data_IF_850144029433
#
_entry.id   IF_850144029433
#
_cell.length_a   1.000
_cell.length_b   1.000
_cell.length_c   1.000
_cell.angle_alpha   90.00
_cell.angle_beta   90.00
_cell.angle_gamma   90.00
#
_symmetry.space_group_name_H-M   'P 1'
#
loop_
_entity.id
_entity.type
_entity.pdbx_description
1 polymer ?
#
# COMPACT_ATOMS: atom_id res chain seq x y z
N UNK A 1 -12.19 9.61 -17.85
CA UNK A 1 -11.67 10.88 -18.37
C UNK A 1 -13.01 11.44 -17.98
N UNK A 2 -13.61 12.87 -17.88
CA UNK A 2 -14.94 13.65 -17.52
C UNK A 2 -14.74 15.18 -17.69
N UNK A 3 -16.20 15.39 -18.61
CA UNK A 3 -16.30 16.90 -19.64
C UNK A 3 -17.67 17.56 -18.94
N UNK A 4 -17.47 19.05 -18.56
CA UNK A 4 -18.63 19.78 -18.18
C UNK A 4 -19.51 19.84 -19.43
N UNK A 5 -20.96 19.82 -19.19
CA UNK A 5 -21.55 20.37 -19.88
C UNK A 5 -22.02 21.98 -19.56
N UNK A 6 -21.36 23.09 -20.37
CA UNK A 6 -21.73 24.44 -20.71
C UNK A 6 -22.99 24.24 -21.68
N UNK A 7 -24.25 25.27 -20.98
CA UNK A 7 -25.23 26.03 -21.81
C UNK A 7 -25.23 26.49 -21.41
N UNK A 8 -24.70 28.53 -22.11
CA UNK A 8 -25.07 29.71 -21.76
C UNK A 8 -26.84 29.55 -22.08
N UNK A 9 -27.75 30.06 -21.80
CA UNK A 9 -28.91 31.05 -21.98
C UNK A 9 -29.68 31.71 -20.86
N UNK A 10 -29.46 33.03 -20.92
CA UNK A 10 -30.41 33.65 -19.98
C UNK A 10 -31.43 34.00 -21.02
N UNK A 11 -32.99 33.99 -20.59
CA UNK A 11 -34.04 34.69 -19.94
C UNK A 11 -35.28 34.42 -19.60
N UNK A 12 -35.77 35.08 -18.53
CA UNK A 12 -37.28 35.24 -18.93
C UNK A 12 -38.03 34.45 -17.11
N UNK A 13 -37.95 34.55 -16.40
CA UNK A 13 -39.19 34.92 -15.16
C UNK A 13 -40.17 34.16 -15.81
N UNK A 14 -41.27 33.69 -15.26
CA UNK A 14 -42.47 33.35 -15.62
C UNK A 14 -43.34 32.87 -14.46
N UNK A 15 -44.04 32.78 -13.68
CA UNK A 15 -44.51 31.82 -12.84
C UNK A 15 -45.84 31.20 -13.34
N UNK A 16 -46.02 30.20 -13.25
CA UNK A 16 -47.40 29.05 -12.99
C UNK A 16 -46.85 27.76 -13.06
N UNK A 17 -47.54 26.87 -12.23
CA UNK A 17 -47.29 25.30 -11.83
C UNK A 17 -47.92 24.84 -12.97
N UNK A 18 -47.77 23.61 -13.00
CA UNK A 18 -47.84 22.58 -14.28
C UNK A 18 -47.16 22.20 -15.31
N UNK A 19 -46.62 21.21 -15.39
CA UNK A 19 -45.69 20.70 -16.47
C UNK A 19 -46.50 20.16 -17.95
N UNK A 20 -45.70 20.24 -19.10
CA UNK A 20 -46.13 19.01 -19.68
C UNK A 20 -44.40 18.33 -20.20
N UNK A 21 -44.80 17.07 -20.31
CA UNK A 21 -43.82 15.59 -21.02
C UNK A 21 -43.35 16.34 -22.27
N UNK A 22 -42.59 15.75 -22.73
CA UNK A 22 -41.97 15.45 -23.98
C UNK A 22 -40.85 15.41 -24.20
N UNK A 23 -40.07 14.45 -24.42
CA UNK A 23 -39.97 13.22 -25.55
C UNK A 23 -39.65 11.95 -25.45
N UNK A 24 -39.98 10.93 -25.29
CA UNK A 24 -39.11 9.88 -25.20
C UNK A 24 -38.86 8.87 -26.49
N UNK A 25 -37.67 8.04 -26.98
CA UNK A 25 -37.90 7.51 -28.08
C UNK A 25 -37.54 6.13 -27.27
N UNK A 26 -38.28 5.17 -27.22
CA UNK A 26 -38.47 3.57 -26.99
C UNK A 26 -38.11 2.55 -28.38
N UNK A 27 -37.11 2.21 -28.78
CA UNK A 27 -37.52 1.22 -29.80
C UNK A 27 -37.12 -0.64 -28.18
N UNK A 28 -37.80 -1.08 -28.44
CA UNK A 28 -38.15 -2.32 -27.33
C UNK A 28 -37.86 -3.13 -28.99
N UNK A 29 -36.74 -4.67 -28.58
CA UNK A 29 -36.85 -5.81 -28.91
C UNK A 29 -36.22 -6.34 -28.20
N UNK A 30 -36.39 -7.11 -27.10
CA UNK A 30 -36.41 -8.63 -26.15
C UNK A 30 -35.37 -9.60 -27.28
N UNK A 31 -34.18 -9.75 -25.95
CA UNK A 31 -33.64 -11.05 -26.40
C UNK A 31 -32.48 -10.87 -25.10
N UNK A 32 -32.03 -12.08 -25.03
CA UNK A 32 -32.22 -12.78 -23.40
C UNK A 32 -30.99 -12.42 -22.28
N UNK A 33 -30.62 -12.82 -21.27
CA UNK A 33 -29.76 -12.72 -20.18
C UNK A 33 -29.20 -14.43 -20.52
N UNK A 34 -27.53 -14.34 -20.82
CA UNK A 34 -26.87 -15.31 -21.11
C UNK A 34 -26.83 -16.25 -19.77
N UNK A 35 -26.94 -17.27 -20.09
CA UNK A 35 -26.39 -18.18 -18.78
C UNK A 35 -24.65 -18.39 -18.57
N UNK A 36 -24.73 -18.93 -17.18
CA UNK A 36 -23.39 -19.34 -16.64
C UNK A 36 -22.93 -20.32 -17.53
N UNK A 37 -21.60 -20.31 -18.32
CA UNK A 37 -21.18 -21.00 -18.87
C UNK A 37 -18.83 -21.01 -18.70
N UNK A 38 -18.66 -22.10 -18.72
CA UNK A 38 -17.26 -22.68 -18.37
C UNK A 38 -15.99 -22.07 -18.59
N UNK A 39 -15.07 -21.47 -17.61
CA UNK A 39 -13.79 -20.98 -17.65
C UNK A 39 -12.69 -21.35 -18.55
N UNK A 40 -12.19 -20.67 -19.88
CA UNK A 40 -10.84 -20.71 -20.40
C UNK A 40 -10.54 -19.74 -21.52
N UNK A 41 -9.28 -19.53 -20.86
CA UNK A 41 -8.54 -18.20 -21.18
C UNK A 41 -8.25 -17.09 -22.34
N UNK A 42 -9.08 -15.85 -22.04
CA UNK A 42 -8.48 -14.72 -23.04
C UNK A 42 -9.19 -13.65 -22.16
N UNK A 43 -8.10 -12.85 -22.50
CA UNK A 43 -8.01 -11.23 -22.31
C UNK A 43 -9.19 -10.79 -21.26
N UNK A 44 -8.80 -10.50 -20.17
CA UNK A 44 -9.52 -9.91 -18.92
C UNK A 44 -9.28 -8.27 -19.41
N UNK A 45 -9.97 -7.71 -20.00
CA UNK A 45 -10.01 -5.75 -20.39
C UNK A 45 -10.13 -5.00 -19.47
N UNK A 46 -10.40 -5.31 -18.65
CA UNK A 46 -11.06 -4.73 -17.32
C UNK A 46 -10.25 -3.55 -16.40
N UNK A 47 -10.54 -2.52 -16.28
CA UNK A 47 -9.76 -1.74 -15.15
C UNK A 47 -9.72 -2.63 -13.63
N UNK A 48 -8.91 -2.97 -13.12
CA UNK A 48 -8.59 -4.29 -12.08
C UNK A 48 -9.14 -3.68 -10.46
N UNK A 49 -9.16 -2.32 -10.79
CA UNK A 49 -9.36 -0.98 -9.62
C UNK A 49 -10.22 -0.23 -9.69
N UNK A 50 -10.73 0.19 -10.64
CA UNK A 50 -12.11 0.61 -11.38
C UNK A 50 -13.27 0.67 -10.37
N UNK A 51 -14.10 1.24 -9.64
CA UNK A 51 -15.30 1.43 -8.56
C UNK A 51 -16.75 1.67 -9.73
N UNK A 52 -17.06 1.49 -10.42
CA UNK A 52 -17.75 1.55 -11.54
C UNK A 52 -19.39 1.44 -10.95
N UNK A 53 -19.63 0.98 -9.77
CA UNK A 53 -20.90 -0.01 -9.54
C UNK A 53 -21.60 1.13 -8.32
N UNK A 54 -20.76 2.23 -7.16
CA UNK A 54 -20.48 2.90 -6.31
C UNK A 54 -21.60 4.02 -6.84
N UNK A 55 -22.29 4.53 -5.77
CA UNK A 55 -23.06 5.82 -6.37
C UNK A 55 -22.33 6.45 -6.57
N UNK A 56 -21.08 7.42 -6.34
CA UNK A 56 -20.50 8.20 -6.45
C UNK A 56 -20.26 8.71 -8.07
N UNK A 57 -19.35 7.47 -8.00
CA UNK A 57 -19.64 7.02 -9.73
C UNK A 57 -20.77 7.12 -10.26
N UNK A 58 -21.47 6.66 -10.36
CA UNK A 58 -22.80 7.11 -11.13
C UNK A 58 -22.88 8.74 -11.14
N UNK A 59 -23.16 8.94 -10.34
CA UNK A 59 -22.79 10.98 -9.90
C UNK A 59 -22.36 11.45 -10.66
N UNK A 60 -21.03 11.01 -10.49
CA UNK A 60 -20.07 11.34 -11.39
C UNK A 60 -20.35 11.31 -13.01
N UNK A 61 -21.11 10.12 -13.68
CA UNK A 61 -21.39 9.60 -15.19
C UNK A 61 -22.87 10.70 -15.02
N UNK A 62 -23.61 11.61 -14.22
CA UNK A 62 -24.06 12.49 -14.21
C UNK A 62 -24.12 13.96 -14.54
N UNK A 63 -22.93 14.18 -14.00
CA UNK A 63 -22.47 15.25 -13.38
C UNK A 63 -21.51 15.57 -14.60
N UNK A 64 -21.00 14.51 -15.44
CA UNK A 64 -19.96 14.86 -16.66
C UNK A 64 -20.15 13.46 -17.23
N UNK A 65 -19.90 13.55 -18.90
CA UNK A 65 -19.62 13.01 -19.67
C UNK A 65 -18.30 12.30 -19.43
N UNK A 66 -18.46 10.48 -19.16
CA UNK A 66 -17.23 9.89 -18.75
C UNK A 66 -16.77 8.95 -19.95
N UNK A 67 -15.68 8.83 -20.09
CA UNK A 67 -14.96 8.00 -20.88
C UNK A 67 -14.12 7.27 -20.59
N UNK A 68 -14.27 6.03 -20.69
CA UNK A 68 -13.22 4.78 -20.04
C UNK A 68 -12.26 4.36 -21.01
N UNK A 69 -10.94 4.09 -20.81
CA UNK A 69 -10.17 3.64 -21.80
C UNK A 69 -9.53 2.63 -21.33
N UNK A 70 -9.42 1.85 -22.32
CA UNK A 70 -8.27 0.23 -21.83
C UNK A 70 -7.29 0.47 -22.23
N UNK A 71 -6.37 0.73 -21.71
CA UNK A 71 -4.89 0.96 -21.69
C UNK A 71 -4.27 -0.32 -22.19
N UNK A 72 -3.82 -0.26 -23.55
CA UNK A 72 -2.99 -1.23 -23.99
C UNK A 72 -1.40 -1.11 -24.31
N UNK A 73 -1.40 -0.37 -25.13
CA UNK A 73 0.13 0.35 -25.10
C UNK A 73 0.24 1.61 -25.06
N UNK A 74 1.86 2.56 -24.95
CA UNK A 74 2.43 3.56 -24.86
C UNK A 74 1.66 4.44 -26.30
N UNK A 75 1.59 3.60 -27.41
CA UNK A 75 1.58 4.61 -28.22
C UNK A 75 -0.18 4.71 -28.88
N UNK A 76 -0.75 3.73 -28.11
CA UNK A 76 -2.27 3.65 -28.25
C UNK A 76 -2.78 4.84 -27.71
N UNK A 77 -2.46 5.02 -26.38
CA UNK A 77 -2.60 6.14 -25.27
C UNK A 77 -2.50 7.10 -25.71
N UNK A 78 -1.26 7.72 -26.01
CA UNK A 78 -0.11 8.84 -26.97
C UNK A 78 -1.54 9.68 -27.81
N UNK A 79 -1.80 8.12 -29.13
CA UNK A 79 -2.58 8.37 -29.89
C UNK A 79 -4.14 9.00 -29.52
N UNK A 80 -4.48 8.22 -28.12
CA UNK A 80 -5.75 8.78 -28.21
C UNK A 80 -5.99 10.40 -27.49
N UNK A 81 -4.80 10.27 -26.60
CA UNK A 81 -4.32 11.83 -26.08
C UNK A 81 -4.28 13.13 -27.18
N UNK A 82 -3.92 12.43 -28.35
CA UNK A 82 -4.29 13.46 -29.20
C UNK A 82 -5.58 14.02 -30.16
N UNK A 83 -6.30 12.56 -30.51
CA UNK A 83 -7.49 12.55 -30.76
C UNK A 83 -9.02 12.58 -30.15
N UNK A 84 -8.57 11.43 -29.36
CA UNK A 84 -10.46 11.81 -28.42
C UNK A 84 -10.27 12.43 -27.32
N UNK A 85 -8.92 12.55 -27.06
CA UNK A 85 -8.95 13.22 -25.52
C UNK A 85 -7.97 14.76 -25.43
N UNK A 86 -8.65 15.25 -26.67
CA UNK A 86 -7.90 16.71 -26.15
C UNK A 86 -8.32 17.76 -25.56
N UNK A 87 -9.80 17.54 -25.34
CA UNK A 87 -10.66 18.43 -24.71
C UNK A 87 -10.72 17.98 -23.20
N UNK A 88 -10.53 16.95 -22.53
CA UNK A 88 -11.02 16.75 -21.24
C UNK A 88 -10.24 18.00 -20.15
N UNK A 89 -11.02 17.73 -19.46
CA UNK A 89 -10.79 18.04 -17.66
C UNK A 89 -10.13 17.51 -17.03
N UNK A 90 -10.37 16.40 -16.79
CA UNK A 90 -10.00 15.62 -15.71
C UNK A 90 -9.68 14.22 -16.21
N UNK A 91 -8.45 13.15 -15.45
CA UNK A 91 -8.08 12.18 -15.71
C UNK A 91 -8.56 11.84 -14.07
N UNK A 92 -9.37 10.53 -14.21
CA UNK A 92 -9.28 9.89 -13.28
C UNK A 92 -8.21 8.35 -13.91
N UNK A 93 -7.45 8.43 -12.81
CA UNK A 93 -6.59 7.53 -12.97
C UNK A 93 -5.96 6.03 -12.28
N UNK A 94 -6.23 4.95 -12.85
CA UNK A 94 -6.20 3.66 -12.28
C UNK A 94 -4.86 2.76 -12.38
N UNK A 95 -4.44 2.06 -11.77
CA UNK A 95 -3.14 1.08 -11.31
C UNK A 95 -2.84 0.49 -13.09
N UNK A 96 -3.75 0.63 -13.79
CA UNK A 96 -3.66 0.47 -15.41
C UNK A 96 -2.42 1.03 -16.47
N UNK A 97 -2.48 2.27 -15.60
CA UNK A 97 -1.28 3.23 -16.01
C UNK A 97 -0.11 2.65 -16.22
N UNK A 98 -0.11 1.88 -15.21
CA UNK A 98 1.69 0.85 -14.89
C UNK A 98 2.17 -0.09 -15.48
N UNK A 99 0.71 -0.52 -16.71
CA UNK A 99 1.06 -1.49 -17.85
C UNK A 99 1.56 -1.01 -18.40
N UNK A 100 2.00 0.25 -18.94
CA UNK A 100 2.17 1.28 -20.15
C UNK A 100 3.28 2.63 -19.69
N UNK A 101 4.09 1.89 -18.85
CA UNK A 101 5.00 3.14 -18.07
C UNK A 101 4.50 4.08 -17.50
N UNK A 102 4.14 4.52 -16.67
CA UNK A 102 3.17 5.37 -15.85
C UNK A 102 2.86 6.51 -16.84
N UNK A 103 2.37 7.66 -16.20
CA UNK A 103 2.16 9.00 -16.64
C UNK A 103 2.78 9.45 -17.07
N UNK A 104 4.25 9.55 -16.84
CA UNK A 104 5.21 10.75 -16.96
C UNK A 104 5.61 10.83 -18.60
N UNK A 105 6.14 9.69 -19.11
CA UNK A 105 5.98 9.73 -20.48
C UNK A 105 4.74 10.47 -21.46
N UNK A 106 3.69 10.26 -20.64
CA UNK A 106 2.62 11.41 -21.74
C UNK A 106 2.16 12.64 -21.14
N UNK A 107 2.94 13.18 -20.03
CA UNK A 107 2.63 14.58 -19.08
C UNK A 107 3.05 15.80 -20.36
N UNK A 108 3.85 15.61 -21.02
CA UNK A 108 3.64 16.47 -21.87
C UNK A 108 2.61 17.08 -23.55
N UNK A 109 2.00 15.85 -23.22
CA UNK A 109 0.85 15.58 -24.24
C UNK A 109 -0.34 15.34 -24.19
N UNK A 110 -0.28 15.44 -22.47
CA UNK A 110 -1.79 15.86 -21.77
C UNK A 110 -2.61 17.31 -22.16
N UNK A 111 -3.48 17.43 -22.90
CA UNK A 111 -3.97 18.72 -23.57
C UNK A 111 -3.90 19.75 -22.56
N UNK A 112 -4.50 20.86 -22.65
CA UNK A 112 -4.50 22.40 -22.01
C UNK A 112 -5.47 22.32 -21.47
N UNK A 113 -6.81 21.83 -21.70
CA UNK A 113 -7.77 21.95 -21.04
C UNK A 113 -7.98 21.54 -19.65
N UNK A 114 -6.70 20.25 -19.43
CA UNK A 114 -7.01 19.07 -18.40
C UNK A 114 -6.41 20.14 -17.02
N UNK A 115 -7.39 19.79 -16.03
CA UNK A 115 -6.58 20.66 -14.57
C UNK A 115 -6.69 19.80 -13.58
N UNK A 116 -7.60 18.67 -13.09
CA UNK A 116 -6.83 17.98 -12.60
C UNK A 116 -6.52 16.48 -13.02
N UNK A 117 -5.48 15.63 -12.53
CA UNK A 117 -5.54 13.94 -12.57
C UNK A 117 -5.63 13.63 -10.77
N UNK A 118 -6.33 13.19 -10.76
CA UNK A 118 -6.80 12.11 -9.78
C UNK A 118 -6.33 10.73 -9.69
N UNK A 119 -5.66 10.24 -8.02
CA UNK A 119 -5.29 8.92 -8.61
C UNK A 119 -5.57 8.15 -6.97
N UNK A 120 -6.09 7.14 -7.66
CA UNK A 120 -6.58 5.90 -6.08
C UNK A 120 -5.67 5.18 -5.03
N UNK A 121 -4.91 6.23 -4.93
CA UNK A 121 -3.47 5.37 -4.29
C UNK A 121 -2.95 6.75 -3.54
N UNK A 122 -2.02 6.21 -2.16
CA UNK A 122 -1.44 7.24 -1.84
C UNK A 122 -0.66 7.82 -2.27
N UNK A 123 0.46 6.95 -2.35
CA UNK A 123 2.14 7.27 -3.28
C UNK A 123 2.21 7.46 -4.53
N UNK A 124 2.57 8.98 -4.53
CA UNK A 124 3.03 9.69 -6.01
C UNK A 124 3.78 9.86 -6.62
N UNK A 125 4.90 9.42 -5.55
CA UNK A 125 6.48 9.66 -6.59
C UNK A 125 6.47 9.14 -7.90
N UNK A 126 6.07 8.17 -8.21
CA UNK A 126 6.23 7.71 -10.11
C UNK A 126 5.41 8.77 -11.02
N UNK A 127 4.96 9.83 -10.35
CA UNK A 127 4.19 10.88 -11.21
C UNK A 127 4.90 12.30 -10.85
N UNK A 128 5.42 12.89 -12.14
CA UNK A 128 6.21 14.02 -12.14
C UNK A 128 5.44 15.32 -11.68
N UNK A 129 5.14 15.57 -10.62
CA UNK A 129 4.13 16.48 -9.35
C UNK A 129 4.30 17.85 -10.15
N UNK A 130 5.56 18.38 -10.07
CA UNK A 130 6.53 19.51 -10.10
C UNK A 130 5.98 19.38 -12.02
N UNK A 131 6.10 18.83 -12.54
CA UNK A 131 5.74 18.99 -14.06
C UNK A 131 4.37 19.01 -14.29
N UNK A 132 3.57 18.15 -13.62
CA UNK A 132 2.01 18.83 -13.57
C UNK A 132 1.62 20.31 -13.35
N UNK A 133 2.21 20.37 -12.56
CA UNK A 133 2.11 22.34 -11.64
C UNK A 133 2.41 22.99 -12.63
N UNK A 134 3.43 22.82 -13.34
CA UNK A 134 3.91 23.79 -14.47
C UNK A 134 3.28 24.42 -15.69
N UNK A 135 1.98 22.65 -15.68
CA UNK A 135 1.21 23.46 -16.31
C UNK A 135 -0.08 23.40 -16.03
N UNK A 136 -0.40 23.71 -14.76
CA UNK A 136 -1.03 24.05 -14.16
C UNK A 136 -2.72 23.38 -14.16
N UNK A 137 -1.74 21.75 -13.79
CA UNK A 137 -2.52 20.57 -13.45
C UNK A 137 -2.30 20.19 -12.16
N UNK A 138 -3.82 20.17 -11.20
CA UNK A 138 -3.47 19.59 -10.01
C UNK A 138 -3.40 17.70 -10.02
N UNK A 139 -2.76 17.19 -9.06
CA UNK A 139 -2.53 15.98 -8.72
C UNK A 139 -2.46 15.91 -7.66
N UNK A 140 -3.92 15.13 -7.43
CA UNK A 140 -4.47 14.80 -6.25
C UNK A 140 -4.48 12.94 -5.51
N UNK A 141 -3.97 12.70 -4.46
CA UNK A 141 -4.13 11.25 -4.39
C UNK A 141 -5.36 11.03 -3.17
N UNK A 142 -5.67 9.99 -2.30
CA UNK A 142 -6.80 9.89 -1.26
C UNK A 142 -6.63 9.98 -0.22
N UNK A 143 -5.65 10.70 0.58
CA UNK A 143 -4.90 10.99 1.73
C UNK A 143 -4.53 9.83 2.98
N UNK A 144 -5.27 9.71 4.14
CA UNK A 144 -4.77 8.60 4.67
C UNK A 144 -6.19 7.39 4.71
N UNK A 145 -7.21 7.67 2.99
CA UNK A 145 -7.94 6.58 3.22
C UNK A 145 -7.39 5.03 3.38
N UNK A 146 -6.13 4.68 3.06
CA UNK A 146 -5.76 3.04 3.08
C UNK A 146 -4.74 3.36 4.20
N UNK A 147 -5.00 4.02 5.43
CA UNK A 147 -4.23 4.05 6.25
C UNK A 147 -4.47 2.38 7.50
N UNK A 148 -5.72 2.47 7.49
CA UNK A 148 -6.52 1.32 8.41
C UNK A 148 -5.41 -0.23 7.93
N UNK A 149 -5.95 -0.32 6.45
CA UNK A 149 -5.99 -1.74 5.72
C UNK A 149 -4.10 -1.81 5.50
N UNK A 150 -3.47 -1.07 5.48
CA UNK A 150 -1.85 -1.10 5.78
C UNK A 150 -1.26 -1.12 6.90
N UNK A 151 -1.84 -0.90 7.88
CA UNK A 151 -1.70 -1.19 9.42
C UNK A 151 -2.75 -2.41 10.12
N UNK A 152 -3.37 -2.66 9.05
CA UNK A 152 -3.61 -4.21 10.15
C UNK A 152 -2.47 -5.49 8.98
N UNK A 153 -1.94 -5.00 7.91
CA UNK A 153 -0.54 -5.83 7.47
C UNK A 153 0.34 -5.73 7.97
N UNK A 154 1.05 -4.02 8.43
CA UNK A 154 1.80 -4.15 9.45
C UNK A 154 1.73 -5.18 10.66
N UNK A 155 0.64 -4.84 11.37
CA UNK A 155 0.14 -6.12 12.39
C UNK A 155 0.67 -7.24 12.51
N UNK A 156 0.10 -7.77 11.05
CA UNK A 156 0.32 -8.97 10.74
C UNK A 156 2.03 -9.59 10.79
N UNK A 157 2.10 -8.52 9.81
CA UNK A 157 3.82 -8.86 9.45
C UNK A 157 4.46 -8.53 11.10
N UNK A 158 4.04 -7.62 12.16
CA UNK A 158 4.53 -7.94 13.20
C UNK A 158 4.30 -9.30 13.97
N UNK A 159 3.31 -9.80 14.13
CA UNK A 159 3.20 -10.84 14.92
C UNK A 159 3.75 -12.39 13.91
N UNK A 160 3.71 -11.80 12.99
CA UNK A 160 4.69 -13.09 11.94
C UNK A 160 6.16 -13.41 12.41
N UNK A 161 7.02 -11.91 12.47
CA UNK A 161 8.05 -11.92 13.15
C UNK A 161 8.38 -12.41 14.00
N UNK A 162 7.54 -12.26 15.01
CA UNK A 162 7.81 -12.08 16.51
C UNK A 162 7.74 -14.06 16.56
N UNK A 163 6.83 -14.71 15.95
CA UNK A 163 6.45 -15.89 15.89
C UNK A 163 6.62 -16.80 15.06
N UNK A 164 7.60 -16.92 13.79
CA UNK A 164 7.52 -17.06 12.65
C UNK A 164 6.04 -17.82 12.26
N UNK A 165 4.98 -17.02 11.50
CA UNK A 165 3.80 -18.43 11.53
C UNK A 165 3.89 -18.33 10.08
N UNK A 166 4.91 -17.39 8.82
CA UNK A 166 4.61 -18.03 7.63
C UNK A 166 5.66 -19.13 7.38
N UNK A 167 6.88 -19.24 7.95
CA UNK A 167 7.51 -20.78 7.87
C UNK A 167 6.64 -21.72 8.60
N UNK A 168 6.33 -21.67 10.04
CA UNK A 168 4.92 -22.71 10.32
C UNK A 168 3.74 -23.18 9.69
N UNK A 169 3.28 -22.39 8.68
CA UNK A 169 2.47 -22.57 7.92
C UNK A 169 2.94 -23.08 6.82
N UNK A 170 3.97 -22.87 6.07
CA UNK A 170 4.45 -23.46 4.81
C UNK A 170 4.54 -24.78 5.45
N UNK A 171 5.75 -24.93 6.66
CA UNK A 171 6.32 -26.19 7.25
C UNK A 171 5.26 -27.37 7.41
N UNK A 172 4.03 -27.14 7.90
CA UNK A 172 2.89 -27.60 8.05
C UNK A 172 2.12 -28.54 6.78
N UNK A 173 2.22 -27.55 5.74
CA UNK A 173 1.50 -27.77 4.60
C UNK A 173 2.70 -28.07 3.66
N UNK A 174 3.73 -28.16 3.69
CA UNK A 174 5.28 -29.29 3.30
C UNK A 174 5.43 -30.66 3.84
N UNK A 175 4.60 -30.87 4.98
CA UNK A 175 4.54 -32.20 5.99
C UNK A 175 2.81 -32.69 5.90
N UNK A 176 2.18 -32.37 5.04
CA UNK A 176 0.79 -32.88 4.04
C UNK A 176 0.38 -32.70 5.84
N UNK A 177 0.03 -31.25 5.99
CA UNK A 177 -0.47 -31.08 7.77
C UNK A 177 -0.43 -32.24 8.62
N UNK A 178 1.15 -33.04 9.16
CA UNK A 178 1.03 -33.28 10.22
C UNK A 178 1.68 -32.30 11.25
N UNK A 179 1.27 -31.86 12.31
CA UNK A 179 1.64 -31.30 13.33
C UNK A 179 2.96 -31.60 14.15
N UNK A 180 3.04 -32.92 14.25
CA UNK A 180 4.16 -33.29 14.88
C UNK A 180 5.42 -32.77 13.75
N UNK A 181 5.19 -33.60 12.62
CA UNK A 181 6.55 -32.93 11.91
C UNK A 181 6.38 -31.82 11.72
N UNK A 182 5.48 -30.49 11.60
CA UNK A 182 5.77 -29.52 11.02
C UNK A 182 6.42 -28.34 12.27
N UNK A 183 6.66 -29.29 13.53
CA UNK A 183 7.07 -28.74 14.93
C UNK A 183 8.57 -29.43 15.36
N UNK A 184 8.83 -30.06 14.31
CA UNK A 184 10.41 -30.76 14.79
C UNK A 184 11.69 -30.02 14.52
N UNK A 185 11.71 -29.03 14.44
CA UNK A 185 12.80 -27.82 14.04
C UNK A 185 12.57 -26.90 15.40
N UNK A 186 11.47 -27.42 16.30
CA UNK A 186 10.83 -26.19 17.12
C UNK A 186 12.37 -26.61 18.37
N UNK A 187 13.35 -25.99 18.88
CA UNK A 187 14.73 -26.09 19.62
C UNK A 187 15.75 -25.70 18.91
N UNK A 188 15.77 -26.44 17.54
CA UNK A 188 16.61 -25.75 16.93
C UNK A 188 17.53 -25.22 17.02
N UNK A 189 18.78 -25.08 16.68
CA UNK A 189 20.02 -23.87 16.55
C UNK A 189 20.71 -23.78 15.41
N UNK A 190 20.52 -24.80 14.10
CA UNK A 190 21.21 -24.85 13.38
C UNK A 190 20.62 -25.15 12.05
N UNK A 191 20.58 -24.23 10.93
CA UNK A 191 20.80 -24.36 9.84
C UNK A 191 21.14 -25.21 8.75
N UNK A 192 20.66 -25.94 7.76
CA UNK A 192 21.45 -26.71 6.73
C UNK A 192 21.77 -25.87 6.30
N UNK A 193 23.24 -26.21 5.91
CA UNK A 193 24.37 -25.60 5.07
C UNK A 193 23.76 -25.22 3.43
N UNK A 194 22.80 -26.24 3.01
CA UNK A 194 22.92 -27.06 1.59
C UNK A 194 21.32 -25.72 1.15
N UNK A 195 20.20 -26.21 1.87
CA UNK A 195 19.14 -25.87 1.56
C UNK A 195 19.06 -24.38 2.39
N UNK A 196 19.57 -24.66 3.41
CA UNK A 196 18.93 -23.46 4.09
C UNK A 196 18.09 -23.39 5.28
N UNK A 197 17.16 -24.33 5.38
CA UNK A 197 16.35 -24.67 6.03
C UNK A 197 16.36 -25.15 7.50
N UNK A 198 15.63 -24.63 8.38
CA UNK A 198 15.76 -24.71 9.76
C UNK A 198 15.88 -26.34 10.13
N UNK A 199 17.40 -27.15 11.16
CA UNK A 199 17.03 -28.43 11.77
C UNK A 199 16.66 -28.80 12.75
N UNK A 200 16.18 -29.49 13.16
CA UNK A 200 15.48 -30.08 14.55
C UNK A 200 16.47 -29.90 15.38
N UNK A 201 16.58 -29.86 16.60
CA UNK A 201 17.48 -29.93 17.80
C UNK A 201 18.20 -31.69 18.02
N UNK A 202 19.54 -31.68 17.75
CA UNK A 202 20.37 -32.24 18.13
C UNK A 202 20.80 -32.86 19.50
N UNK A 203 20.47 -32.16 20.05
CA UNK A 203 20.40 -32.10 21.83
C UNK A 203 19.07 -32.53 22.15
N UNK A 204 18.92 -33.65 22.69
CA UNK A 204 17.53 -33.61 23.83
C UNK A 204 17.08 -32.84 25.07
N UNK A 205 17.80 -32.09 25.44
CA UNK A 205 17.58 -31.20 26.66
C UNK A 205 17.16 -29.86 25.94
N UNK A 206 17.39 -29.86 24.23
CA UNK A 206 16.49 -28.33 23.98
C UNK A 206 14.94 -29.00 23.68
N UNK A 207 14.29 -30.30 23.09
CA UNK A 207 13.22 -30.73 23.62
C UNK A 207 12.24 -29.95 24.64
N UNK A 208 12.75 -29.37 25.67
CA UNK A 208 12.27 -28.20 26.52
C UNK A 208 12.42 -27.10 26.25
N UNK A 209 10.94 -26.65 25.09
CA UNK A 209 10.64 -25.38 24.44
C UNK A 209 10.38 -24.40 25.75
N UNK A 210 9.94 -24.41 26.39
CA UNK A 210 10.14 -23.64 28.14
C UNK A 210 11.69 -22.82 27.82
N UNK A 211 11.96 -23.33 27.76
CA UNK A 211 13.56 -23.16 28.13
C UNK A 211 14.31 -22.66 26.64
N UNK A 212 14.46 -23.10 25.30
CA UNK A 212 14.64 -23.19 24.21
C UNK A 212 13.92 -22.79 23.00
N UNK A 213 12.92 -21.86 22.91
CA UNK A 213 11.92 -22.10 21.91
C UNK A 213 12.34 -21.31 20.96
N UNK A 214 13.53 -21.81 20.02
CA UNK A 214 14.07 -21.59 18.67
C UNK A 214 13.87 -22.31 17.62
N UNK A 215 13.75 -21.36 16.48
CA UNK A 215 13.90 -22.23 15.27
C UNK A 215 15.34 -21.72 14.93
N UNK A 216 16.06 -22.39 14.21
CA UNK A 216 17.33 -21.91 13.68
C UNK A 216 18.21 -21.48 14.17
N UNK A 217 18.30 -21.31 15.50
CA UNK A 217 18.96 -20.45 16.64
C UNK A 217 18.07 -19.24 17.27
N UNK A 218 16.96 -19.32 16.31
CA UNK A 218 16.39 -17.82 16.70
C UNK A 218 15.22 -17.33 17.49
N UNK A 219 15.60 -17.12 18.59
CA UNK A 219 14.20 -16.91 19.67
C UNK A 219 12.75 -16.41 19.33
N UNK A 220 12.01 -17.53 19.24
CA UNK A 220 10.55 -16.78 19.23
C UNK A 220 9.96 -16.29 20.12
N UNK A 221 9.34 -14.98 20.43
CA UNK A 221 9.14 -14.34 21.43
C UNK A 221 7.85 -13.91 21.48
N UNK A 222 7.05 -13.27 22.89
CA UNK A 222 5.83 -12.73 22.64
C UNK A 222 5.90 -11.28 21.97
N UNK A 223 5.18 -10.74 21.43
CA UNK A 223 5.57 -9.04 21.14
C UNK A 223 5.57 -8.70 22.60
N UNK A 224 4.06 -9.38 23.18
CA UNK A 224 3.84 -8.31 24.23
C UNK A 224 4.66 -7.59 25.63
N UNK A 225 4.78 -6.43 25.73
CA UNK A 225 6.23 -5.72 26.67
C UNK A 225 7.20 -5.29 25.74
N UNK A 226 7.65 -6.22 24.80
CA UNK A 226 8.74 -5.69 23.74
C UNK A 226 8.47 -4.50 23.49
N UNK A 227 9.43 -3.48 23.11
CA UNK A 227 9.52 -1.87 22.42
C UNK A 227 9.37 -2.34 20.84
N UNK A 228 8.62 -1.31 20.38
CA UNK A 228 8.52 -1.15 18.50
C UNK A 228 9.07 0.71 18.37
N UNK A 229 10.30 0.71 17.78
CA UNK A 229 10.42 2.17 16.85
C UNK A 229 9.55 2.52 15.87
N UNK A 230 8.85 2.99 15.65
CA UNK A 230 7.95 3.24 14.35
C UNK A 230 8.80 4.76 13.29
N UNK A 231 9.29 4.50 12.38
CA UNK A 231 9.97 5.26 11.93
C UNK A 231 9.23 6.36 10.68
N UNK A 232 8.19 7.32 10.88
CA UNK A 232 7.18 7.33 10.38
C UNK A 232 6.02 7.59 10.89
N UNK A 233 5.50 8.08 11.81
CA UNK A 233 4.31 8.48 12.55
C UNK A 233 3.57 9.72 12.03
N UNK A 234 2.49 9.64 10.62
CA UNK A 234 2.08 10.02 9.90
C UNK A 234 0.76 9.43 9.78
N UNK A 235 -0.61 9.55 9.11
CA UNK A 235 -1.78 8.44 9.15
C UNK A 235 -1.96 7.20 9.16
N UNK A 236 -1.03 6.33 8.65
CA UNK A 236 -0.61 4.92 8.53
C UNK A 236 0.23 4.94 9.53
N UNK A 237 1.40 5.56 9.88
CA UNK A 237 2.28 5.51 11.50
C UNK A 237 1.11 5.19 12.75
N UNK A 238 0.41 6.44 12.78
CA UNK A 238 -0.56 6.18 14.29
C UNK A 238 -1.69 5.44 13.98
N UNK A 239 -2.00 4.35 13.01
CA UNK A 239 -3.04 3.43 12.89
C UNK A 239 -2.53 2.08 13.36
N UNK A 240 -0.72 2.27 12.55
CA UNK A 240 -0.20 1.15 13.19
C UNK A 240 0.38 1.46 14.73
N UNK A 241 0.35 2.63 15.38
CA UNK A 241 0.85 2.45 16.79
C UNK A 241 -0.50 1.89 17.04
N UNK A 242 -1.61 2.61 16.69
CA UNK A 242 -2.81 1.75 17.96
C UNK A 242 -3.23 0.54 17.88
N UNK A 243 -2.78 -0.28 16.94
CA UNK A 243 -2.52 -1.74 16.40
C UNK A 243 -1.66 -2.05 17.01
N UNK A 244 -0.42 -2.17 17.19
CA UNK A 244 0.76 -2.23 17.71
C UNK A 244 0.52 -2.19 19.34
N UNK A 245 -0.08 -1.54 19.87
CA UNK A 245 -0.13 -0.95 21.48
C UNK A 245 -1.49 -1.95 22.12
N UNK A 246 -2.33 -2.13 21.33
CA UNK A 246 -3.04 -2.79 21.88
C UNK A 246 -2.68 -4.77 22.27
N UNK A 247 -1.60 -4.86 21.29
CA UNK A 247 -1.04 -6.26 21.52
C UNK A 247 0.16 -6.25 22.33
N UNK A 248 0.24 -4.92 23.42
CA UNK A 248 1.06 -5.02 24.11
C UNK A 248 2.66 -4.58 23.97
N UNK A 249 2.60 -4.15 22.89
CA UNK A 249 4.24 -3.26 22.55
C UNK A 249 3.83 -2.03 23.23
N UNK A 250 5.16 -1.38 23.06
CA UNK A 250 5.77 0.11 23.79
C UNK A 250 6.08 0.51 22.32
N UNK A 251 5.41 2.14 22.49
CA UNK A 251 5.51 2.54 20.89
C UNK A 251 6.70 3.76 21.37
N UNK A 252 7.92 3.44 20.62
CA UNK A 252 8.95 4.79 20.64
C UNK A 252 8.65 5.26 18.77
N UNK A 253 8.62 6.16 18.60
CA UNK A 253 8.87 6.57 17.02
C UNK A 253 10.06 8.27 17.04
N UNK A 254 10.13 8.10 16.01
CA UNK A 254 10.90 9.20 15.03
C UNK A 254 10.15 9.61 13.75
N UNK A 255 10.00 11.09 13.85
CA UNK A 255 9.50 11.91 12.74
C UNK A 255 9.98 13.16 12.91
N UNK A 256 10.37 13.88 11.76
CA UNK A 256 10.50 15.54 11.84
C UNK A 256 10.43 16.24 13.19
N UNK A 257 9.24 16.11 13.30
CA UNK A 257 8.40 17.09 14.48
C UNK A 257 7.71 16.05 15.71
N UNK A 258 7.91 16.51 16.67
CA UNK A 258 7.57 15.22 17.76
C UNK A 258 5.67 15.35 17.54
N UNK A 259 5.04 15.05 17.89
CA UNK A 259 3.04 14.97 17.96
C UNK A 259 2.97 16.29 18.76
N UNK A 260 2.16 17.04 18.22
CA UNK A 260 1.20 17.71 19.28
C UNK A 260 0.62 16.88 19.85
N UNK A 261 0.51 18.06 21.20
CA UNK A 261 -0.57 17.55 22.61
C UNK A 261 -1.92 17.00 21.95
N UNK A 262 -2.41 17.79 21.15
CA UNK A 262 -3.76 17.25 20.63
C UNK A 262 -3.55 15.45 19.62
N UNK A 263 -2.61 15.86 18.88
CA UNK A 263 -2.61 14.56 18.63
C UNK A 263 -1.98 13.26 19.09
N UNK A 264 -1.16 13.60 20.47
CA UNK A 264 -1.11 12.55 21.23
C UNK A 264 -2.43 12.19 22.39
N UNK A 265 -3.05 12.88 22.74
CA UNK A 265 -4.35 12.58 23.18
C UNK A 265 -5.41 11.96 21.99
N UNK A 266 -5.67 12.27 20.86
CA UNK A 266 -5.90 11.42 20.19
C UNK A 266 -5.72 10.31 19.70
N UNK A 267 -3.71 10.21 20.27
CA UNK A 267 -3.97 8.29 19.79
C UNK A 267 -4.34 7.71 21.37
N UNK A 268 -4.58 8.18 22.35
CA UNK A 268 -5.34 7.90 23.61
C UNK A 268 -3.90 6.43 24.30
N UNK A 269 -2.90 6.43 23.84
CA UNK A 269 -1.59 5.46 24.73
C UNK A 269 -0.68 6.47 24.55
N UNK A 270 0.36 6.02 25.63
CA UNK A 270 1.77 6.20 25.82
C UNK A 270 2.82 6.26 24.51
N UNK A 271 3.43 7.27 24.26
CA UNK A 271 4.35 6.64 22.74
C UNK A 271 5.71 7.76 23.33
N UNK A 272 6.88 7.61 23.01
CA UNK A 272 8.13 8.33 23.05
C UNK A 272 8.31 8.56 21.78
N UNK A 273 8.26 10.12 21.88
CA UNK A 273 9.24 10.32 20.30
C UNK A 273 10.69 10.56 20.60
N UNK A 274 11.31 10.17 19.75
CA UNK A 274 13.00 9.78 19.46
C UNK A 274 13.36 11.02 18.67
N UNK A 275 13.99 11.90 18.55
CA UNK A 275 14.71 12.84 17.61
C UNK A 275 15.40 12.43 16.46
N UNK A 276 16.28 11.15 17.25
CA UNK A 276 17.66 10.78 15.76
C UNK A 276 16.83 9.26 16.05
N UNK A 277 16.73 8.91 14.39
CA UNK A 277 16.71 7.38 14.19
C UNK A 277 17.86 6.41 15.01
N UNK A 278 19.05 7.08 14.83
CA UNK A 278 20.49 6.06 15.49
C UNK A 278 20.11 5.85 17.14
N UNK A 279 19.44 7.23 17.53
CA UNK A 279 19.05 6.77 19.38
C UNK A 279 18.59 5.92 19.57
N UNK A 280 17.05 5.68 18.18
CA UNK A 280 16.02 4.74 18.72
C UNK A 280 16.57 3.25 18.41
N UNK A 281 17.41 2.86 17.34
CA UNK A 281 17.81 1.61 17.17
C UNK A 281 17.76 0.41 18.54
N UNK A 282 19.15 0.77 19.67
CA UNK A 282 19.56 0.46 20.41
C UNK A 282 18.41 0.31 21.66
N UNK A 283 17.35 0.82 21.14
CA UNK A 283 16.04 0.74 22.43
C UNK A 283 14.75 -0.38 22.04
N UNK A 284 15.30 -0.97 20.46
CA UNK A 284 14.00 -1.81 19.94
C UNK A 284 13.83 -2.70 20.03
N UNK A 285 12.78 -3.74 20.00
CA UNK A 285 12.94 -4.71 19.87
C UNK A 285 12.29 -5.07 18.29
N UNK A 286 11.33 -4.61 17.81
CA UNK A 286 10.76 -4.37 16.32
C UNK A 286 11.27 -2.88 16.07
N UNK A 287 11.54 -2.57 14.77
CA UNK A 287 11.93 -1.89 13.89
C UNK A 287 10.50 -1.84 13.01
N UNK A 288 9.42 -0.23 12.66
CA UNK A 288 8.66 -0.84 11.33
C UNK A 288 8.63 0.81 10.93
N UNK A 289 8.81 0.28 9.35
CA UNK A 289 9.36 1.38 8.46
C UNK A 289 7.72 1.62 7.81
N UNK A 290 7.72 3.09 7.93
CA UNK A 290 6.04 3.77 7.66
C UNK A 290 6.58 5.02 6.98
N UNK A 291 7.53 4.88 6.18
CA UNK A 291 8.16 6.43 5.76
C UNK A 291 7.60 6.30 4.10
N UNK A 292 7.41 7.37 3.48
CA UNK A 292 7.56 7.78 2.36
C UNK A 292 9.03 7.80 1.43
N UNK A 293 9.44 7.30 0.08
CA UNK A 293 10.44 7.43 -0.31
C UNK A 293 11.17 8.89 -0.68
N UNK A 294 12.09 9.08 0.13
CA UNK A 294 13.17 10.34 -0.07
C UNK A 294 14.26 9.99 -0.41
N UNK A 295 15.51 11.25 -0.43
CA UNK A 295 17.19 10.84 -0.29
C UNK A 295 16.89 10.71 0.65
N UNK A 296 16.50 10.99 1.65
CA UNK A 296 16.77 11.54 3.57
C UNK A 296 16.10 9.80 4.44
N UNK A 297 15.14 8.99 3.36
CA UNK A 297 14.69 7.67 3.79
C UNK A 297 15.32 6.67 2.80
N UNK A 298 16.22 6.82 2.35
CA UNK A 298 16.71 5.88 1.21
C UNK A 298 18.14 5.10 2.09
N UNK A 299 17.68 3.61 2.03
CA UNK A 299 18.77 3.04 2.82
C UNK A 299 18.71 3.39 4.00
N UNK A 300 18.02 3.99 4.82
CA UNK A 300 18.03 4.15 6.81
C UNK A 300 18.35 2.92 7.26
N UNK A 301 18.19 1.39 7.04
CA UNK A 301 19.25 0.42 7.09
C UNK A 301 19.74 -0.26 6.53
N UNK A 302 21.44 -0.09 6.92
CA UNK A 302 22.68 0.23 5.67
C UNK A 302 23.70 -0.95 7.11
N UNK A 303 24.84 -0.30 6.80
CA UNK A 303 26.19 -1.22 7.39
C UNK A 303 26.38 -0.31 8.31
N UNK A 304 25.89 0.81 9.01
CA UNK A 304 25.79 1.92 9.77
C UNK A 304 25.05 1.41 11.40
N UNK A 305 24.19 2.02 10.13
CA UNK A 305 22.78 1.75 11.54
C UNK A 305 22.55 0.20 11.67
N UNK A 306 23.10 -1.14 10.87
CA UNK A 306 22.65 -1.97 11.60
C UNK A 306 23.62 -2.45 12.57
N UNK A 307 24.74 -2.19 12.47
CA UNK A 307 25.36 -2.00 14.24
C UNK A 307 24.85 -1.56 15.66
N UNK A 308 23.92 -0.71 15.15
CA UNK A 308 23.68 0.22 16.40
C UNK A 308 22.47 -0.63 17.24
N UNK A 309 21.96 -1.96 16.54
CA UNK A 309 20.68 -2.55 16.73
C UNK A 309 20.59 -3.20 17.99
N UNK A 310 19.89 -3.66 18.45
CA UNK A 310 19.90 -5.01 19.57
C UNK A 310 20.31 -6.32 18.84
N UNK A 311 20.83 -7.06 19.21
CA UNK A 311 21.16 -8.45 18.62
C UNK A 311 19.51 -9.42 18.43
N UNK A 312 19.07 -9.65 17.45
CA UNK A 312 17.64 -10.40 17.64
C UNK A 312 16.40 -9.11 17.28
N UNK A 313 16.90 -8.14 16.73
CA UNK A 313 16.23 -7.09 16.39
C UNK A 313 14.99 -7.93 15.50
N UNK A 314 14.08 -6.88 14.68
CA UNK A 314 12.86 -7.57 14.39
C UNK A 314 12.43 -6.60 13.19
N UNK A 315 12.43 -6.52 12.09
CA UNK A 315 12.01 -5.49 10.77
C UNK A 315 10.94 -5.56 10.65
N UNK A 316 9.76 -4.96 10.16
CA UNK A 316 9.14 -5.13 8.74
C UNK A 316 8.90 -4.04 8.35
N UNK A 317 8.69 -4.23 6.94
CA UNK A 317 8.83 -2.42 6.39
C UNK A 317 7.35 -2.82 5.37
N UNK A 318 6.28 -1.64 5.29
CA UNK A 318 5.29 -1.44 4.52
C UNK A 318 5.43 -0.42 3.98
N UNK A 319 6.50 0.75 3.96
CA UNK A 319 6.51 1.64 3.42
C UNK A 319 6.76 1.67 1.73
N UNK A 320 8.55 1.76 1.92
CA UNK A 320 9.20 1.58 0.41
C UNK A 320 10.64 0.98 0.59
N UNK A 321 10.52 -0.36 -0.02
CA UNK A 321 11.74 -1.48 -0.20
C UNK A 321 13.17 -0.25 -0.35
N UNK A 322 13.47 0.58 -1.24
CA UNK A 322 14.58 1.26 -0.63
C UNK A 322 15.06 1.88 0.35
N UNK A 323 14.04 1.56 1.18
CA UNK A 323 14.19 2.00 2.86
C UNK A 323 15.83 0.83 3.29
N UNK A 324 15.47 -0.05 2.96
CA UNK A 324 16.64 -0.77 3.50
C UNK A 324 17.65 -1.01 2.44
N UNK A 325 19.03 -1.10 2.80
CA UNK A 325 19.92 -2.10 2.11
C UNK A 325 19.96 -3.35 1.97
N UNK A 326 19.22 -4.29 1.19
CA UNK A 326 18.97 -5.45 1.15
C UNK A 326 19.56 -6.32 0.97
N UNK A 327 21.03 -6.30 1.14
CA UNK A 327 22.49 -7.26 1.21
C UNK A 327 22.83 -7.26 2.80
N UNK A 328 22.99 -5.86 2.95
CA UNK A 328 23.43 -6.00 3.93
C UNK A 328 22.19 -6.19 5.36
N UNK A 329 20.49 -6.06 5.05
CA UNK A 329 19.55 -7.08 5.86
C UNK A 329 20.05 -8.13 5.66
N UNK A 330 20.08 -8.63 4.24
CA UNK A 330 19.97 -10.40 4.11
C UNK A 330 21.53 -10.93 4.85
N UNK A 331 22.53 -10.14 5.25
CA UNK A 331 23.78 -10.35 5.44
C UNK A 331 23.41 -10.54 7.17
N UNK A 332 22.78 -9.38 7.83
CA UNK A 332 22.58 -9.14 9.21
C UNK A 332 21.52 -10.16 9.68
N UNK A 333 20.27 -11.61 8.54
CA UNK A 333 20.05 -12.41 9.16
C UNK A 333 20.61 -13.37 9.23
N UNK A 334 21.33 -13.81 8.03
CA UNK A 334 22.92 -14.64 8.29
C UNK A 334 23.53 -14.88 9.89
N UNK A 335 23.85 -13.19 10.06
CA UNK A 335 24.44 -13.41 11.32
C UNK A 335 23.91 -13.15 12.69
N UNK A 336 22.38 -13.14 12.17
CA UNK A 336 21.49 -13.52 13.61
C UNK A 336 21.39 -12.14 14.26
N UNK A 337 21.75 -11.02 13.57
CA UNK A 337 21.60 -10.01 14.62
C UNK A 337 20.22 -9.45 14.31
N UNK A 338 19.98 -9.96 13.21
CA UNK A 338 18.40 -9.82 12.82
C UNK A 338 17.50 -11.38 12.71
N UNK A 339 16.68 -11.01 13.70
CA UNK A 339 15.73 -12.62 13.74
C UNK A 339 15.05 -12.57 12.87
N UNK A 340 14.08 -11.75 12.39
CA UNK A 340 13.52 -11.96 11.75
C UNK A 340 13.10 -10.66 10.28
N UNK A 341 11.96 -10.96 9.04
CA UNK A 341 11.60 -9.39 8.91
C UNK A 341 10.39 -9.66 7.75
N UNK A 342 9.83 -9.12 7.90
CA UNK A 342 8.06 -8.88 7.38
C UNK A 342 7.83 -7.89 6.44
N UNK A 343 7.93 -7.95 5.21
CA UNK A 343 8.02 -7.29 3.98
C UNK A 343 7.08 -7.54 3.41
N UNK A 344 6.11 -6.23 2.94
CA UNK A 344 5.25 -6.09 1.97
C UNK A 344 5.59 -5.51 0.91
N UNK A 345 7.28 -4.62 0.78
CA UNK A 345 7.79 -3.82 -0.15
C UNK A 345 9.36 -4.30 -0.50
N UNK A 346 9.71 -4.25 -1.47
CA UNK A 346 11.04 -4.58 -1.92
C UNK A 346 11.93 -3.41 -2.41
N UNK A 347 12.92 -3.25 -2.81
CA UNK A 347 13.78 -2.19 -3.65
C UNK A 347 13.57 -2.16 -5.23
N UNK A 348 13.28 -3.52 -5.80
CA UNK A 348 13.39 -3.52 -7.06
C UNK A 348 12.12 -4.55 -7.51
N UNK A 349 10.82 -3.93 -6.66
CA UNK A 349 9.32 -4.42 -7.71
C UNK A 349 9.36 -3.69 -8.95
N UNK A 350 8.84 -4.96 -9.57
CA UNK A 350 7.86 -5.82 -9.22
C UNK A 350 8.82 -7.46 -9.33
N UNK A 351 10.18 -7.25 -9.15
CA UNK A 351 11.31 -8.34 -9.82
C UNK A 351 11.37 -7.82 -7.70
N UNK A 352 11.56 -8.86 -6.80
CA UNK A 352 12.37 -8.69 -5.75
C UNK A 352 13.61 -9.91 -5.62
N UNK A 353 14.29 -9.60 -5.03
CA UNK A 353 15.59 -10.49 -5.01
C UNK A 353 15.46 -11.80 -4.64
N UNK A 354 15.50 -12.80 -5.84
CA UNK A 354 15.58 -14.39 -5.11
C UNK A 354 15.99 -14.91 -3.85
N UNK A 355 16.78 -14.04 -2.95
CA UNK A 355 17.00 -14.97 -1.90
C UNK A 355 16.08 -14.50 -0.75
N UNK A 356 15.00 -13.97 -0.91
CA UNK A 356 14.23 -13.54 -0.04
C UNK A 356 12.82 -14.73 -0.25
N UNK A 357 12.65 -15.53 -1.27
CA UNK A 357 12.00 -15.82 -1.55
C UNK A 357 11.51 -17.45 -0.98
N UNK A 358 12.61 -17.69 -1.03
CA UNK A 358 12.78 -19.80 0.32
C UNK A 358 13.26 -19.34 1.68
N UNK A 359 12.86 -18.15 1.90
CA UNK A 359 14.20 -17.62 3.20
C UNK A 359 13.04 -17.96 4.18
N UNK A 360 13.46 -19.06 4.98
CA UNK A 360 12.57 -19.04 6.23
C UNK A 360 12.13 -18.60 7.53
N UNK A 361 13.00 -17.15 8.03
CA UNK A 361 13.25 -16.11 8.69
C UNK A 361 12.05 -15.14 8.17
N UNK A 362 11.81 -14.96 7.02
CA UNK A 362 11.51 -14.10 5.90
C UNK A 362 9.70 -14.09 5.41
N UNK A 363 9.00 -13.00 6.46
CA UNK A 363 7.48 -13.24 5.77
C UNK A 363 7.07 -12.08 4.69
N UNK A 364 6.94 -12.40 3.45
CA UNK A 364 7.00 -11.56 2.29
C UNK A 364 5.79 -11.34 1.68
N UNK A 365 4.94 -10.43 1.61
CA UNK A 365 3.90 -10.65 1.16
C UNK A 365 4.11 -9.49 -0.54
N UNK A 366 2.91 -9.31 -1.33
CA UNK A 366 3.40 -8.86 -3.00
C UNK A 366 2.76 -7.08 -3.13
N UNK A 367 3.05 -6.26 -2.31
CA UNK A 367 3.07 -5.00 -2.11
C UNK A 367 1.56 -4.76 -1.83
N UNK A 368 0.31 -5.48 -1.00
CA UNK A 368 -1.30 -5.59 -0.82
C UNK A 368 -1.39 -5.11 0.60
N UNK A 369 -0.72 -3.55 0.78
CA UNK A 369 -1.30 -3.63 2.16
C UNK A 369 -2.48 -2.66 2.06
N UNK A 370 -3.00 -1.95 0.91
CA UNK A 370 -4.43 -1.41 0.38
C UNK A 370 -5.09 -2.14 0.23
N UNK A 371 -5.16 -3.66 -0.41
CA UNK A 371 -5.90 -4.63 -1.73
C UNK A 371 -7.05 -5.06 -1.00
N UNK A 372 -8.09 -4.11 -0.35
CA UNK A 372 -9.43 -4.63 0.28
C UNK A 372 -10.47 -3.95 -0.73
N UNK A 373 -11.53 -4.88 -0.95
CA UNK A 373 -12.77 -4.15 -1.85
C UNK A 373 -13.14 -3.33 -1.22
N UNK A 374 -13.06 -3.05 0.27
CA UNK A 374 -13.28 -1.36 1.40
C UNK A 374 -12.10 -0.57 0.70
N UNK A 375 -11.28 -0.87 0.60
CA UNK A 375 -10.01 0.36 0.39
C UNK A 375 -10.44 0.72 -1.15
N UNK A 376 -10.70 -0.15 -1.88
CA UNK A 376 -11.03 0.15 -3.09
C UNK A 376 -11.91 1.34 -3.37
N UNK A 377 -13.10 0.69 -2.84
CA UNK A 377 -13.91 1.38 -3.09
C UNK A 377 -13.96 3.45 -2.43
N UNK A 378 -13.90 3.33 -1.17
CA UNK A 378 -13.36 4.16 -0.53
C UNK A 378 -12.42 5.44 -0.95
N UNK A 379 -10.89 4.57 -1.97
CA UNK A 379 -10.26 5.31 -2.18
C UNK A 379 -10.91 6.14 -3.55
N UNK A 380 -11.90 4.92 -4.51
CA UNK A 380 -12.10 5.87 -5.67
C UNK A 380 -13.72 6.73 -5.42
N UNK A 381 -14.10 6.32 -4.08
CA UNK A 381 -15.26 7.93 -4.15
C UNK A 381 -14.28 9.05 -3.49
N UNK A 382 -12.99 8.75 -2.98
CA UNK A 382 -11.91 9.97 -2.57
C UNK A 382 -11.73 10.62 -3.76
N UNK A 383 -11.51 9.90 -4.75
CA UNK A 383 -11.01 10.71 -5.76
C UNK A 383 -11.81 11.28 -6.63
N UNK A 384 -13.08 10.72 -7.03
CA UNK A 384 -14.42 11.14 -7.42
C UNK A 384 -14.47 12.64 -6.60
N UNK A 385 -14.53 12.54 -5.51
CA UNK A 385 -14.74 13.78 -4.64
C UNK A 385 -13.71 15.13 -4.80
N UNK A 386 -12.29 14.80 -5.09
CA UNK A 386 -11.09 15.71 -5.72
C UNK A 386 -11.88 16.36 -6.92
N UNK A 387 -11.96 15.17 -8.22
CA UNK A 387 -12.48 15.64 -9.49
C UNK A 387 -13.69 16.94 -9.06
N UNK A 388 -14.79 16.73 -8.23
CA UNK A 388 -16.01 16.91 -8.21
C UNK A 388 -15.33 18.76 -7.12
N UNK A 389 -14.41 18.60 -6.52
CA UNK A 389 -13.88 19.90 -6.17
C UNK A 389 -13.14 20.65 -6.99
N UNK A 390 -12.22 20.47 -7.22
CA UNK A 390 -11.75 20.84 -8.50
C UNK A 390 -12.60 21.24 -10.01
N UNK A 391 -13.27 20.81 -10.40
CA UNK A 391 -14.16 21.10 -11.74
C UNK A 391 -15.45 21.91 -11.09
N UNK A 392 -15.88 21.53 -10.03
CA UNK A 392 -17.68 22.20 -9.70
C UNK A 392 -17.27 22.94 -8.48
N UNK A 393 -16.98 23.32 -8.04
CA UNK A 393 -16.39 24.11 -6.61
C UNK A 393 -15.36 24.75 -6.96
N UNK A 394 -14.51 24.70 -7.81
CA UNK A 394 -12.90 25.53 -7.92
C UNK A 394 -12.04 25.56 -7.19
N UNK A 395 -11.94 24.21 -6.68
CA UNK A 395 -10.81 24.43 -5.29
C UNK A 395 -9.90 23.69 -5.70
N UNK A 396 -9.00 23.43 -4.73
CA UNK A 396 -7.24 22.81 -5.01
C UNK A 396 -7.41 20.82 -4.89
N UNK A 397 -8.89 20.52 -4.70
CA UNK A 397 -8.74 18.73 -4.30
C UNK A 397 -8.91 18.82 -2.60
N UNK A 398 -9.58 17.73 -2.69
CA UNK A 398 -9.42 17.53 -1.11
C UNK A 398 -7.61 17.13 -0.70
N UNK A 399 -6.71 16.31 -1.17
CA UNK A 399 -5.74 16.05 -0.64
C UNK A 399 -4.96 16.21 -2.12
N UNK A 400 -4.62 17.76 -2.60
CA UNK A 400 -3.68 17.63 -3.31
C UNK A 400 -1.69 17.63 -2.89
N UNK A 401 -1.32 17.00 -3.45
CA UNK A 401 0.11 16.58 -4.08
C UNK A 401 1.37 17.20 -4.84
N UNK A 402 1.04 17.92 -5.67
CA UNK A 402 2.08 18.57 -6.03
C UNK A 402 2.19 20.11 -5.71
#
# INVERSE_FOLDING_TARGET
MARTTSNSNRTAINDNGYTPARRVRRQNAQVPAPASSNASNSGDTNPVDLADDIPEFKKLQQDFEVFIEVLTTPEAFLHSLKTKYNDISAIYLTFSIFKIGGLNPFIDYLPSTLKIVAISWVGHNAIDGAKLRDRGIILTNIGDASAKDVADIALFLSISVFRNTSYLEHSLRSNNGDITQAREVLGGESIDPVTKEPLPPTDPYRKNLAKFLTIGGKELNSPFGKTVGIVGLGGIGKEIAKRLNVIGLKIKYTKRKPLTEIEQEELGFPTEFVSNFNELLPQIDLLVLAVPQSPETTHLINEETIKLVKPGLRIVNIGRGAAIDEDVLLKALDDGIVNSVGLDVFKNEPHIDPRFVNRWDVTILPHMGSFTVDNFRISNATLIKNIENVLLQGGEGLFPVN
#
